data_IF_208755401605
#
_entry.id   IF_208755401605
#
_cell.length_a   1.000
_cell.length_b   1.000
_cell.length_c   1.000
_cell.angle_alpha   90.00
_cell.angle_beta   90.00
_cell.angle_gamma   90.00
#
_symmetry.space_group_name_H-M   'P 1'
#
loop_
_entity.id
_entity.type
_entity.pdbx_description
1 polymer ?
#
# COMPACT_ATOMS: atom_id res chain seq x y z
N UNK A 1 -6.05 2.44 -15.69
CA UNK A 1 -5.98 2.39 -13.96
C UNK A 1 -7.08 1.93 -13.61
N UNK A 2 -7.01 0.76 -12.79
CA UNK A 2 -8.24 0.29 -12.42
C UNK A 2 -7.52 0.27 -10.23
N UNK A 3 -8.17 0.81 -9.54
CA UNK A 3 -7.86 1.15 -8.32
C UNK A 3 -8.88 -0.34 -8.05
N UNK A 4 -8.14 -0.99 -6.91
CA UNK A 4 -9.33 -1.99 -6.13
C UNK A 4 -9.79 -1.28 -4.96
N UNK A 5 -11.40 -1.42 -4.74
CA UNK A 5 -12.09 -0.86 -3.45
C UNK A 5 -11.98 -2.00 -2.75
N UNK A 6 -11.35 -2.44 -1.08
CA UNK A 6 -11.32 -3.52 -0.38
C UNK A 6 -11.94 -3.12 1.05
N UNK A 7 -13.15 -3.09 1.14
CA UNK A 7 -14.19 -2.65 2.30
C UNK A 7 -14.14 -3.74 3.43
N UNK A 8 -13.60 -4.85 3.32
CA UNK A 8 -13.73 -6.18 4.21
C UNK A 8 -12.63 -6.00 5.15
N UNK A 9 -12.66 -6.56 6.35
CA UNK A 9 -11.31 -6.53 7.49
C UNK A 9 -11.09 -8.72 7.08
N UNK A 10 -11.83 -8.94 6.26
CA UNK A 10 -11.92 -10.36 6.38
C UNK A 10 -10.85 -10.63 4.68
N UNK A 11 -10.91 -9.88 3.97
CA UNK A 11 -10.32 -10.00 2.38
C UNK A 11 -8.70 -10.43 2.75
N UNK A 12 -8.29 -11.73 1.98
CA UNK A 12 -7.30 -12.21 2.29
C UNK A 12 -5.80 -10.86 2.12
N UNK A 13 -6.09 -10.00 1.38
CA UNK A 13 -5.02 -8.96 1.09
C UNK A 13 -4.84 -8.24 2.76
N UNK A 14 -6.11 -8.09 2.74
CA UNK A 14 -5.71 -6.86 4.29
C UNK A 14 -5.72 -7.85 5.36
N UNK A 15 -5.56 -8.88 5.53
CA UNK A 15 -4.97 -9.92 6.07
C UNK A 15 -3.56 -10.61 6.20
N UNK A 16 -3.09 -10.43 4.88
CA UNK A 16 -1.79 -10.66 4.62
C UNK A 16 -0.85 -9.56 4.84
N UNK A 17 -1.12 -8.24 4.28
CA UNK A 17 -0.78 -6.92 4.86
C UNK A 17 -0.19 -6.76 6.20
N UNK A 18 -1.42 -7.06 7.37
CA UNK A 18 -1.54 -7.22 8.82
C UNK A 18 -0.49 -8.08 9.08
N UNK A 19 -0.45 -9.17 8.60
CA UNK A 19 0.61 -10.09 8.89
C UNK A 19 2.05 -9.69 9.11
N UNK A 20 2.08 -8.53 8.10
CA UNK A 20 3.67 -8.19 7.89
C UNK A 20 4.18 -7.45 9.22
N UNK A 21 3.07 -7.04 10.30
CA UNK A 21 3.76 -6.54 11.22
C UNK A 21 4.72 -7.39 12.15
N UNK A 22 4.58 -8.94 11.63
CA UNK A 22 4.99 -10.00 12.84
C UNK A 22 6.48 -10.07 11.76
N UNK A 23 7.54 -10.11 12.99
CA UNK A 23 8.87 -10.78 12.31
C UNK A 23 9.09 -12.17 11.46
N UNK A 24 7.91 -12.81 12.06
CA UNK A 24 8.03 -14.21 11.45
C UNK A 24 7.67 -14.58 9.58
N UNK A 25 6.30 -13.43 9.45
CA UNK A 25 5.86 -12.95 8.40
C UNK A 25 6.47 -12.48 7.47
N UNK A 26 7.62 -11.19 8.04
CA UNK A 26 8.60 -10.29 7.04
C UNK A 26 9.62 -11.50 6.66
N UNK A 27 10.46 -12.50 7.32
CA UNK A 27 10.97 -13.33 7.03
C UNK A 27 10.59 -13.97 6.05
N UNK A 28 9.74 -14.64 6.25
CA UNK A 28 9.09 -15.69 5.31
C UNK A 28 8.83 -15.18 4.18
N UNK A 29 8.21 -14.14 3.95
CA UNK A 29 7.51 -13.26 2.90
C UNK A 29 8.66 -12.89 2.24
N UNK A 30 9.61 -11.86 2.74
CA UNK A 30 10.63 -11.44 2.47
C UNK A 30 9.95 -9.90 1.85
N UNK A 31 9.12 -9.45 2.41
CA UNK A 31 8.55 -8.02 2.43
C UNK A 31 8.04 -7.64 3.57
N UNK A 32 7.86 -6.24 3.57
CA UNK A 32 7.59 -5.48 4.94
C UNK A 32 6.73 -4.36 4.28
N UNK A 33 6.47 -3.29 5.38
CA UNK A 33 5.46 -2.50 5.06
C UNK A 33 6.40 -0.49 5.10
N UNK A 34 6.00 -0.36 4.17
CA UNK A 34 6.68 1.40 4.63
C UNK A 34 5.44 1.99 4.67
N UNK A 35 5.64 3.25 5.59
CA UNK A 35 4.35 4.47 5.57
C UNK A 35 4.98 5.42 4.91
N UNK A 36 3.92 6.71 4.72
CA UNK A 36 4.54 7.95 4.50
C UNK A 36 4.59 8.01 3.17
N UNK A 37 4.14 9.13 2.71
CA UNK A 37 4.09 9.38 1.15
C UNK A 37 5.67 10.04 0.84
N UNK A 38 6.11 10.64 2.20
CA UNK A 38 7.51 10.98 1.60
C UNK A 38 8.43 10.08 1.36
N UNK A 39 8.15 8.92 2.19
CA UNK A 39 9.19 7.86 2.30
C UNK A 39 9.09 7.01 0.90
N UNK A 40 7.78 6.86 0.64
CA UNK A 40 7.78 6.08 -0.79
C UNK A 40 7.98 6.89 -2.35
N UNK A 41 7.76 8.18 -2.11
CA UNK A 41 8.11 9.11 -3.28
C UNK A 41 9.77 8.81 -3.38
N UNK A 42 10.62 9.03 -2.24
CA UNK A 42 12.19 8.48 -1.68
C UNK A 42 12.61 7.31 -2.88
N UNK A 43 11.80 6.45 -1.98
CA UNK A 43 12.00 5.06 -2.49
C UNK A 43 11.84 5.12 -4.48
N UNK A 44 10.75 5.40 -4.51
CA UNK A 44 10.44 5.66 -5.85
C UNK A 44 11.25 5.83 -7.27
N UNK A 45 12.17 7.36 -6.76
CA UNK A 45 13.18 8.25 -7.03
C UNK A 45 14.36 7.45 -6.97
N UNK A 46 14.31 6.44 -5.69
CA UNK A 46 15.72 5.51 -5.95
C UNK A 46 15.43 4.04 -7.23
N UNK A 47 14.27 3.93 -7.66
CA UNK A 47 13.83 2.96 -8.41
C UNK A 47 13.44 2.02 -7.75
N UNK A 48 12.76 2.14 -6.51
CA UNK A 48 11.52 0.93 -5.55
C UNK A 48 10.65 1.37 -5.43
N UNK A 49 9.39 0.74 -5.73
CA UNK A 49 8.20 0.70 -6.04
C UNK A 49 7.42 -0.22 -5.07
N UNK A 50 6.76 -0.14 -4.10
CA UNK A 50 5.51 -0.93 -3.48
C UNK A 50 4.87 -1.89 -4.88
N UNK A 51 4.63 -3.38 -4.57
CA UNK A 51 4.13 -4.24 -4.98
C UNK A 51 2.97 -3.91 -4.47
N UNK A 52 2.35 -3.16 -3.65
CA UNK A 52 1.03 -3.11 -3.19
C UNK A 52 0.93 -1.43 -2.29
N UNK A 53 0.46 -0.84 -3.16
CA UNK A 53 0.38 0.24 -2.40
C UNK A 53 -1.15 0.78 -2.20
N UNK A 54 -1.45 0.83 -0.86
CA UNK A 54 -2.63 0.99 0.28
C UNK A 54 -3.11 2.49 0.26
N UNK A 55 -4.09 3.10 0.36
CA UNK A 55 -4.68 4.44 0.41
C UNK A 55 -5.85 4.25 1.03
N UNK A 56 -5.91 5.47 2.04
CA UNK A 56 -7.52 5.75 2.39
C UNK A 56 -8.62 6.15 1.52
N UNK A 57 -9.89 5.58 1.45
CA UNK A 57 -10.94 6.25 0.31
C UNK A 57 -11.38 7.62 0.33
N UNK A 58 -11.93 8.01 -0.35
CA UNK A 58 -11.95 9.52 -0.35
C UNK A 58 -11.05 10.67 0.12
N UNK A 59 -9.59 10.62 -0.05
CA UNK A 59 -8.46 11.03 0.00
C UNK A 59 -9.00 12.39 -0.89
N UNK A 60 -8.02 13.30 -0.93
CA UNK A 60 -7.96 14.52 -1.55
C UNK A 60 -6.94 14.52 -2.67
N UNK A 61 -7.02 14.43 -3.91
CA UNK A 61 -5.47 14.38 -4.78
C UNK A 61 -4.50 15.20 -4.60
N UNK A 62 -2.94 14.30 -4.40
CA UNK A 62 -1.79 14.43 -4.32
C UNK A 62 -0.94 14.38 -5.54
N UNK A 63 -0.53 15.50 -6.36
CA UNK A 63 0.75 15.86 -7.63
C UNK A 63 1.53 14.29 -7.00
N UNK A 64 2.33 14.22 -5.31
CA UNK A 64 3.77 13.06 -5.49
C UNK A 64 2.89 11.85 -5.10
N UNK A 65 1.40 11.73 -5.00
CA UNK A 65 0.58 10.71 -4.83
C UNK A 65 0.29 9.85 -6.19
N UNK A 66 -0.22 10.88 -7.38
CA UNK A 66 -0.56 10.69 -8.43
C UNK A 66 0.10 9.96 -9.10
N UNK A 67 1.57 10.55 -9.08
CA UNK A 67 2.95 10.05 -9.97
C UNK A 67 2.80 9.05 -9.12
N UNK A 68 3.15 8.49 -7.87
CA UNK A 68 3.62 7.24 -7.15
C UNK A 68 2.24 6.28 -7.56
N UNK A 69 1.26 6.45 -7.82
CA UNK A 69 0.12 5.58 -8.31
C UNK A 69 -0.01 5.00 -9.76
N UNK A 70 0.39 6.14 -10.54
CA UNK A 70 0.91 6.10 -11.70
C UNK A 70 2.35 4.95 -11.97
N UNK A 71 3.34 5.25 -11.74
CA UNK A 71 4.07 4.56 -11.16
C UNK A 71 4.39 2.91 -10.69
N UNK A 72 3.14 2.79 -9.74
CA UNK A 72 3.34 1.46 -8.93
C UNK A 72 2.29 0.51 -10.24
N UNK A 73 1.28 1.22 -11.26
CA UNK A 73 0.29 0.70 -11.70
C UNK A 73 1.29 0.08 -13.17
N UNK A 74 2.00 1.28 -13.52
CA UNK A 74 3.04 0.75 -14.77
C UNK A 74 3.35 -0.36 -14.39
N UNK A 75 4.51 -0.45 -13.14
CA UNK A 75 5.36 -1.41 -12.79
C UNK A 75 4.37 -3.35 -12.83
N UNK A 76 2.81 -3.11 -12.92
CA UNK A 76 2.31 -3.88 -12.32
C UNK A 76 1.73 -4.40 -11.09
N UNK A 77 1.97 -3.01 -9.96
CA UNK A 77 1.92 -3.53 -8.68
C UNK A 77 0.68 -3.01 -8.42
N UNK A 78 -0.55 -3.36 -7.61
CA UNK A 78 -1.69 -3.03 -7.14
C UNK A 78 -1.97 -1.89 -6.55
N UNK A 79 -3.03 -1.24 -6.81
CA UNK A 79 -3.79 -0.09 -6.49
C UNK A 79 -4.46 -0.24 -5.50
N UNK A 80 -4.72 -0.11 -4.57
CA UNK A 80 -6.01 -0.34 -3.29
C UNK A 80 -6.38 0.42 -2.24
N UNK A 81 -7.58 0.99 -2.58
CA UNK A 81 -7.96 2.09 -1.69
C UNK A 81 -8.86 0.65 -0.29
N UNK A 82 -8.80 1.60 0.85
CA UNK A 82 -9.41 0.77 1.93
C UNK A 82 -10.19 2.04 2.95
N UNK A 83 -11.59 1.62 3.45
CA UNK A 83 -11.98 2.53 4.55
C UNK A 83 -10.95 3.02 5.45
N UNK A 84 -10.85 4.23 6.04
CA UNK A 84 -9.94 4.62 7.07
C UNK A 84 -9.91 3.96 8.38
N UNK A 85 -11.00 3.16 8.99
CA UNK A 85 -10.84 2.05 10.07
C UNK A 85 -10.14 1.04 9.85
N UNK A 86 -10.35 0.46 8.83
CA UNK A 86 -9.31 -0.82 8.09
C UNK A 86 -7.62 -0.27 7.82
N UNK A 87 -7.84 0.90 7.16
CA UNK A 87 -6.59 1.48 6.87
C UNK A 87 -5.39 1.42 8.49
N UNK A 88 -6.19 2.04 9.16
CA UNK A 88 -5.74 2.23 10.57
C UNK A 88 -5.24 0.92 11.38
N UNK A 89 -5.54 -0.16 10.69
CA UNK A 89 -5.69 -1.49 11.69
C UNK A 89 -4.74 -2.39 10.80
N UNK A 90 -4.16 -1.72 9.46
CA UNK A 90 -3.35 -2.64 9.12
C UNK A 90 -2.19 -1.78 8.65
N UNK A 91 -1.96 -0.70 9.19
CA UNK A 91 -1.11 0.66 9.28
C UNK A 91 -0.94 0.36 11.21
N UNK A 92 0.51 0.76 11.26
CA UNK A 92 1.29 0.49 12.79
C UNK A 92 0.93 1.88 13.43
#
# INVERSE_FOLDING_TARGET
MTRKIITGYSNPTVKFVRSLREKKHRRRERKFLAEGLRLLTDARESGRLPEILLMAQGREGHPLLDDLEAAVDAAGGEVIELPLDILSKVTG
#
